data_IF_170371953417
#
_entry.id   IF_170371953417
#
_cell.length_a   1.000
_cell.length_b   1.000
_cell.length_c   1.000
_cell.angle_alpha   90.00
_cell.angle_beta   90.00
_cell.angle_gamma   90.00
#
_symmetry.space_group_name_H-M   'P 1'
#
loop_
_entity.id
_entity.type
_entity.pdbx_description
1 polymer ?
#
# COMPACT_ATOMS: atom_id res chain seq x y z
N UNK A 1 -10.41 8.50 -25.91
CA UNK A 1 -11.24 8.83 -24.41
C UNK A 1 -10.80 7.63 -24.60
N UNK A 2 -10.38 7.47 -22.57
CA UNK A 2 -9.68 6.35 -22.48
C UNK A 2 -11.06 5.36 -21.58
N UNK A 3 -12.31 6.19 -20.76
CA UNK A 3 -13.43 5.38 -20.34
C UNK A 3 -14.52 5.78 -21.16
N UNK A 4 -15.12 5.00 -22.18
CA UNK A 4 -16.21 5.06 -22.03
C UNK A 4 -17.18 4.18 -20.91
N UNK A 5 -16.81 3.39 -20.44
CA UNK A 5 -17.39 2.36 -19.22
C UNK A 5 -17.82 3.43 -18.20
N UNK A 6 -17.62 4.25 -17.87
CA UNK A 6 -17.30 4.77 -16.33
C UNK A 6 -19.25 5.20 -16.45
N UNK A 7 -20.15 4.65 -16.60
CA UNK A 7 -21.57 5.19 -16.59
C UNK A 7 -22.23 4.13 -16.16
N UNK A 8 -22.13 2.75 -17.45
CA UNK A 8 -22.47 1.42 -16.93
C UNK A 8 -21.15 0.21 -16.97
N UNK A 9 -21.55 -1.23 -15.98
CA UNK A 9 -20.77 -2.20 -16.29
C UNK A 9 -20.66 -2.12 -18.23
N UNK A 10 -19.48 -2.97 -18.49
CA UNK A 10 -19.17 -3.80 -19.70
C UNK A 10 -19.95 -4.69 -20.04
N UNK A 11 -20.56 -5.29 -20.82
CA UNK A 11 -21.04 -6.68 -21.49
C UNK A 11 -20.02 -7.83 -21.19
N UNK A 12 -20.05 -8.79 -21.46
CA UNK A 12 -19.31 -10.11 -21.39
C UNK A 12 -18.28 -9.92 -22.42
N UNK A 13 -18.97 -9.33 -23.80
CA UNK A 13 -18.23 -9.31 -24.94
C UNK A 13 -17.28 -7.76 -24.96
N UNK A 14 -17.42 -7.21 -24.59
CA UNK A 14 -16.98 -5.70 -24.28
C UNK A 14 -16.08 -5.84 -23.55
N UNK A 15 -15.93 -6.73 -22.05
CA UNK A 15 -14.68 -6.76 -21.51
C UNK A 15 -14.00 -7.71 -22.53
N UNK A 16 -14.36 -8.96 -22.90
CA UNK A 16 -13.48 -9.68 -23.44
C UNK A 16 -12.91 -9.04 -24.47
N UNK A 17 -13.02 -8.09 -25.59
CA UNK A 17 -12.75 -7.56 -26.37
C UNK A 17 -11.90 -6.72 -25.66
N UNK A 18 -12.08 -5.81 -24.74
CA UNK A 18 -10.61 -5.16 -24.13
C UNK A 18 -9.80 -5.65 -23.92
N UNK A 19 -9.83 -6.96 -22.83
CA UNK A 19 -8.93 -7.79 -21.97
C UNK A 19 -8.19 -8.33 -23.03
N UNK A 20 -8.46 -8.67 -24.23
CA UNK A 20 -7.73 -9.15 -25.51
C UNK A 20 -6.88 -7.98 -25.98
N UNK A 21 -7.32 -7.17 -26.50
CA UNK A 21 -6.14 -5.88 -26.52
C UNK A 21 -5.44 -5.13 -25.83
N UNK A 22 -6.00 -5.20 -24.31
CA UNK A 22 -4.79 -4.95 -23.26
C UNK A 22 -3.90 -5.90 -23.34
N UNK A 23 -4.12 -7.22 -23.68
CA UNK A 23 -2.86 -8.28 -23.39
C UNK A 23 -2.49 -8.05 -24.76
N UNK A 24 -2.90 -8.17 -25.69
CA UNK A 24 -2.15 -8.01 -27.34
C UNK A 24 -0.64 -6.75 -27.02
N UNK A 25 -1.67 -5.26 -26.40
CA UNK A 25 -0.86 -4.70 -26.83
C UNK A 25 0.45 -4.46 -25.44
N UNK A 26 0.17 -5.31 -24.52
CA UNK A 26 1.55 -5.59 -23.53
C UNK A 26 2.48 -6.68 -24.22
N UNK A 27 2.23 -7.86 -24.78
CA UNK A 27 2.68 -8.70 -25.12
C UNK A 27 3.47 -8.05 -26.51
N UNK A 28 3.01 -7.30 -27.22
CA UNK A 28 3.51 -6.64 -28.72
C UNK A 28 4.88 -5.94 -28.10
N UNK A 29 4.83 -5.02 -26.97
CA UNK A 29 5.41 -4.46 -26.10
C UNK A 29 6.61 -5.52 -25.54
N UNK A 30 6.97 -6.23 -25.43
CA UNK A 30 7.76 -7.64 -24.37
C UNK A 30 9.28 -7.01 -24.19
N UNK A 31 9.15 -7.00 -25.66
CA UNK A 31 10.80 -7.48 -25.94
C UNK A 31 11.76 -5.74 -26.10
N UNK A 32 10.86 -4.67 -26.12
CA UNK A 32 11.69 -3.49 -26.34
C UNK A 32 12.41 -3.05 -24.79
N UNK A 33 13.43 -2.24 -25.15
CA UNK A 33 14.75 -2.11 -24.34
C UNK A 33 14.26 -0.80 -23.34
N UNK A 34 13.28 -0.18 -23.95
CA UNK A 34 12.73 1.85 -23.72
C UNK A 34 12.09 1.83 -22.84
N UNK A 35 11.08 2.52 -22.17
CA UNK A 35 10.12 2.93 -21.09
C UNK A 35 8.90 2.52 -21.37
N UNK A 36 8.41 1.90 -22.62
CA UNK A 36 7.10 1.13 -23.08
C UNK A 36 7.25 -0.33 -22.83
N UNK A 37 8.67 -0.88 -22.83
CA UNK A 37 8.72 -2.44 -22.75
C UNK A 37 8.74 -2.36 -20.81
N UNK A 38 9.53 -1.55 -20.62
CA UNK A 38 9.65 -1.52 -19.21
C UNK A 38 8.78 -1.73 -18.44
N UNK A 39 7.27 -0.37 -18.77
CA UNK A 39 6.03 -0.80 -18.59
C UNK A 39 5.05 -1.97 -19.15
N UNK A 40 5.59 -2.28 -20.28
CA UNK A 40 4.55 -3.84 -20.42
C UNK A 40 5.22 -4.76 -19.80
N UNK A 41 6.42 -5.06 -19.28
CA UNK A 41 6.81 -5.60 -18.20
C UNK A 41 6.08 -5.53 -16.89
N UNK A 42 6.02 -4.57 -16.64
CA UNK A 42 5.32 -3.85 -15.02
C UNK A 42 3.80 -4.52 -14.78
N UNK A 43 2.85 -4.00 -16.46
CA UNK A 43 1.90 -4.20 -16.44
C UNK A 43 1.60 -5.85 -16.41
N UNK A 44 2.21 -6.83 -17.16
CA UNK A 44 2.17 -8.43 -17.22
C UNK A 44 2.12 -8.82 -15.86
N UNK A 45 3.28 -7.53 -15.31
CA UNK A 45 3.72 -8.32 -13.34
C UNK A 45 2.64 -8.33 -12.26
N UNK A 46 2.02 -7.31 -13.03
CA UNK A 46 0.88 -7.01 -11.79
C UNK A 46 -0.69 -7.46 -12.47
N UNK A 47 -0.67 -7.84 -13.57
CA UNK A 47 -1.67 -8.26 -14.02
C UNK A 47 -2.59 -8.87 -13.29
N UNK A 48 -2.39 -9.98 -12.75
CA UNK A 48 -3.73 -10.81 -11.69
C UNK A 48 -3.83 -9.76 -10.39
N UNK A 49 -3.53 -8.82 -10.31
CA UNK A 49 -4.01 -7.77 -8.98
C UNK A 49 -4.61 -6.54 -9.48
N UNK A 50 -4.38 -6.43 -10.70
CA UNK A 50 -5.49 -4.83 -11.17
C UNK A 50 -6.43 -4.82 -11.04
N UNK A 51 -7.25 -6.38 -10.82
CA UNK A 51 -8.69 -6.37 -11.01
C UNK A 51 -9.07 -6.90 -10.00
N UNK A 52 -8.37 -7.25 -8.46
CA UNK A 52 -8.79 -7.88 -7.55
C UNK A 52 -10.47 -7.05 -6.75
N UNK A 53 -10.15 -6.03 -7.17
CA UNK A 53 -11.66 -5.16 -6.47
C UNK A 53 -12.98 -5.56 -7.45
N UNK A 54 -12.64 -6.44 -8.64
CA UNK A 54 -14.18 -7.30 -9.77
C UNK A 54 -14.84 -8.20 -8.90
N UNK A 55 -13.90 -8.75 -8.00
CA UNK A 55 -14.28 -10.02 -7.50
C UNK A 55 -13.79 -9.90 -5.75
N UNK A 56 -13.47 -9.42 -5.52
CA UNK A 56 -13.64 -9.54 -3.78
C UNK A 56 -13.87 -8.11 -3.22
N UNK A 57 -15.42 -8.33 -2.37
CA UNK A 57 -15.71 -7.25 -1.73
C UNK A 57 -14.89 -6.69 -1.22
N UNK A 58 -15.06 -5.08 -0.72
CA UNK A 58 -14.38 -4.79 0.19
C UNK A 58 -12.98 -3.90 0.04
N UNK A 59 -12.26 -4.71 -1.68
CA UNK A 59 -10.91 -3.78 -1.99
C UNK A 59 -11.47 -2.57 -2.95
N UNK A 60 -10.55 -1.51 -2.71
CA UNK A 60 -11.31 -0.55 -3.34
C UNK A 60 -10.42 -0.50 -4.72
N UNK A 61 -11.02 0.36 -6.03
CA UNK A 61 -9.86 -0.09 -7.42
C UNK A 61 -9.17 0.89 -7.80
N UNK A 62 -8.77 1.87 -6.16
CA UNK A 62 -7.27 2.86 -6.05
C UNK A 62 -6.37 2.27 -5.15
N UNK A 63 -5.30 2.37 -4.92
CA UNK A 63 -4.44 2.47 -4.24
C UNK A 63 -4.17 3.18 -3.24
N UNK A 64 -5.44 4.05 -3.00
CA UNK A 64 -5.02 5.54 -2.58
C UNK A 64 -5.17 4.80 -0.74
N UNK A 65 -5.45 3.72 -0.49
CA UNK A 65 -5.59 3.99 0.97
C UNK A 65 -4.05 3.08 1.51
N UNK A 66 -3.48 2.64 0.71
CA UNK A 66 -2.17 2.26 0.88
C UNK A 66 -1.02 3.22 0.90
N UNK A 67 -1.47 3.88 -0.54
CA UNK A 67 -0.34 5.43 -0.43
C UNK A 67 -0.80 6.23 0.58
N UNK A 68 -1.66 6.35 1.03
CA UNK A 68 -2.12 6.90 1.88
C UNK A 68 -1.69 6.96 3.37
N UNK A 69 -1.42 5.81 3.32
CA UNK A 69 -0.73 4.72 5.20
C UNK A 69 0.88 4.94 5.32
N UNK A 70 1.47 4.94 3.62
CA UNK A 70 3.01 5.13 3.46
C UNK A 70 3.56 6.14 3.45
N UNK A 71 2.44 7.17 2.91
CA UNK A 71 2.61 8.79 2.48
C UNK A 71 3.76 9.14 4.32
N UNK A 72 3.42 9.48 4.92
CA UNK A 72 4.28 9.60 6.02
C UNK A 72 5.01 8.95 6.02
N UNK A 73 5.58 7.88 6.11
CA UNK A 73 7.01 6.80 6.51
C UNK A 73 7.61 7.81 5.15
N UNK A 74 7.17 7.70 3.76
CA UNK A 74 7.94 7.72 2.53
C UNK A 74 8.18 9.36 2.80
N UNK A 75 8.14 10.48 3.15
CA UNK A 75 8.26 11.85 3.14
C UNK A 75 8.79 11.86 4.37
N UNK A 76 8.99 11.48 5.38
CA UNK A 76 10.19 11.45 6.62
C UNK A 76 11.17 10.48 6.37
N UNK A 77 10.93 9.59 5.61
CA UNK A 77 12.46 8.91 4.77
C UNK A 77 13.38 10.35 3.88
N UNK A 78 12.36 10.44 3.36
CA UNK A 78 12.91 11.57 1.95
C UNK A 78 13.49 13.27 2.80
N UNK A 79 12.77 13.47 3.92
CA UNK A 79 13.30 14.45 4.49
C UNK A 79 14.43 14.28 5.24
N UNK A 80 14.43 13.24 6.03
CA UNK A 80 15.50 12.87 7.19
C UNK A 80 16.93 11.82 6.89
N UNK A 81 17.15 11.71 5.39
CA UNK A 81 17.72 10.85 4.48
C UNK A 81 17.81 9.13 5.02
N UNK A 82 16.82 8.83 5.67
CA UNK A 82 16.70 7.56 6.28
C UNK A 82 17.55 7.27 7.09
N UNK A 83 17.88 5.83 7.42
CA UNK A 83 18.65 5.85 8.49
C UNK A 83 19.84 4.58 7.62
N UNK A 84 21.36 4.72 8.67
CA UNK A 84 22.55 3.90 8.01
C UNK A 84 22.73 2.60 9.13
N UNK A 85 22.19 2.32 9.99
CA UNK A 85 22.07 0.83 10.66
C UNK A 85 21.04 0.17 10.78
N UNK A 86 21.44 -0.79 11.18
CA UNK A 86 20.29 -2.04 11.40
C UNK A 86 19.37 -1.69 12.86
N UNK A 87 20.05 -0.57 13.95
CA UNK A 87 19.42 -0.43 14.93
C UNK A 87 18.50 0.33 14.50
N UNK A 88 18.88 1.56 13.84
CA UNK A 88 17.82 2.55 13.30
C UNK A 88 17.07 1.82 12.48
N UNK A 89 16.96 1.01 11.43
CA UNK A 89 16.46 0.64 10.99
C UNK A 89 15.08 -0.25 11.29
N UNK A 90 15.54 -0.85 12.40
CA UNK A 90 14.61 -1.56 13.36
C UNK A 90 13.74 -0.18 14.55
N UNK A 91 13.97 0.77 14.42
CA UNK A 91 13.71 2.20 15.62
C UNK A 91 12.97 2.66 14.87
N UNK A 92 13.19 3.02 13.25
CA UNK A 92 11.88 3.11 12.00
C UNK A 92 10.63 2.57 11.89
N UNK A 93 11.59 1.08 11.80
CA UNK A 93 9.90 0.40 11.74
C UNK A 93 8.87 0.05 13.07
N UNK A 94 9.44 0.14 14.14
CA UNK A 94 8.68 0.10 14.91
C UNK A 94 8.08 1.63 15.54
N UNK A 95 8.89 2.71 15.59
CA UNK A 95 7.71 3.86 15.58
C UNK A 95 7.05 4.29 14.34
N UNK A 96 7.49 4.23 13.28
CA UNK A 96 6.10 4.05 12.42
C UNK A 96 4.82 2.84 12.57
N UNK A 97 4.98 1.55 12.61
CA UNK A 97 4.20 0.79 13.01
C UNK A 97 2.78 1.68 14.17
N UNK A 98 3.70 1.26 15.54
CA UNK A 98 3.25 2.28 16.64
C UNK A 98 3.00 3.62 16.18
N UNK A 99 2.98 4.38 15.48
CA UNK A 99 2.14 5.97 15.18
C UNK A 99 1.11 5.52 13.86
N UNK A 100 1.18 4.28 12.92
CA UNK A 100 0.26 4.14 11.89
C UNK A 100 -1.14 3.39 12.79
N UNK A 101 -0.86 2.26 14.11
CA UNK A 101 -1.87 1.85 14.54
C UNK A 101 -2.29 2.68 15.77
N UNK A 102 -1.42 3.38 15.91
CA UNK A 102 -2.43 4.81 16.87
C UNK A 102 -3.33 5.21 15.98
N UNK A 103 -3.09 5.82 15.06
CA UNK A 103 -3.79 6.75 14.22
C UNK A 103 -5.25 5.56 13.91
N UNK A 104 -5.17 4.79 13.45
CA UNK A 104 -6.51 3.65 12.96
C UNK A 104 -7.07 3.46 14.02
N UNK A 105 -6.44 3.90 15.64
CA UNK A 105 -7.49 3.52 16.54
C UNK A 105 -7.90 4.86 17.03
N UNK A 106 -7.54 5.78 17.13
CA UNK A 106 -7.94 6.96 17.46
C UNK A 106 -7.69 7.22 18.25
N UNK A 107 -5.43 6.79 18.86
CA UNK A 107 -5.16 7.28 19.63
C UNK A 107 -4.02 8.15 19.39
N UNK A 108 -3.73 8.86 20.30
CA UNK A 108 -2.28 10.05 20.52
C UNK A 108 -1.13 8.72 20.68
N UNK A 109 -0.07 9.15 19.40
CA UNK A 109 1.32 8.72 19.17
C UNK A 109 2.09 8.56 20.73
N UNK A 110 2.14 9.55 20.97
CA UNK A 110 2.78 10.18 22.23
C UNK A 110 2.95 9.71 23.58
N UNK A 111 1.87 9.55 24.06
CA UNK A 111 1.02 9.40 25.20
C UNK A 111 1.40 7.61 25.36
N UNK A 112 1.00 6.76 24.34
CA UNK A 112 1.23 5.56 24.14
C UNK A 112 2.58 4.77 24.49
N UNK A 113 3.42 5.74 23.78
CA UNK A 113 5.23 5.57 23.52
C UNK A 113 5.74 5.86 25.07
N UNK A 114 5.18 7.07 25.53
CA UNK A 114 5.30 7.36 27.29
C UNK A 114 4.85 5.83 27.91
N UNK A 115 3.73 5.77 28.07
CA UNK A 115 3.36 4.43 28.70
C UNK A 115 4.31 3.38 28.88
N UNK A 116 4.49 2.60 27.19
CA UNK A 116 5.18 1.75 27.15
C UNK A 116 6.84 1.84 27.59
N UNK A 117 7.34 3.13 27.12
CA UNK A 117 8.43 3.16 27.76
C UNK A 117 8.68 2.96 29.22
N UNK A 118 7.69 4.03 30.15
CA UNK A 118 7.37 3.97 31.16
C UNK A 118 7.11 2.28 32.15
N UNK A 119 6.58 1.79 31.66
CA UNK A 119 6.51 -0.13 31.90
C UNK A 119 7.94 -0.58 31.37
N UNK A 120 8.08 -0.39 30.37
CA UNK A 120 9.84 -1.24 30.56
C UNK A 120 10.83 -0.66 31.29
N UNK A 121 11.01 0.51 31.62
CA UNK A 121 11.65 0.91 32.85
C UNK A 121 11.20 0.38 34.19
N UNK A 122 10.35 0.16 34.84
CA UNK A 122 9.61 -0.41 35.86
C UNK A 122 9.41 -1.70 35.62
N UNK A 123 9.96 -2.17 34.27
CA UNK A 123 9.63 -4.28 34.49
C UNK A 123 8.09 -4.21 33.96
N UNK A 124 7.41 -3.45 34.20
CA UNK A 124 5.60 -3.85 33.56
C UNK A 124 5.59 -4.15 32.51
N UNK A 125 4.59 -4.84 31.85
CA UNK A 125 3.86 -4.98 30.95
C UNK A 125 3.00 -3.75 30.93
N UNK A 126 3.04 -3.36 29.26
CA UNK A 126 1.96 -2.31 28.95
C UNK A 126 1.00 -2.55 28.54
N UNK A 127 -0.06 -2.10 28.28
CA UNK A 127 -1.00 -2.73 28.20
C UNK A 127 -1.46 -2.57 26.46
N UNK A 128 -1.88 -3.48 26.05
CA UNK A 128 -1.83 -4.46 24.65
C UNK A 128 -3.19 -4.12 24.05
N UNK A 129 -3.88 -4.14 24.71
CA UNK A 129 -5.52 -4.68 24.60
C UNK A 129 -6.19 -3.96 23.89
N UNK A 130 -6.13 -2.48 23.67
CA UNK A 130 -6.04 -1.42 22.64
C UNK A 130 -6.04 -1.84 21.50
N UNK A 131 -5.40 -2.33 21.39
CA UNK A 131 -4.16 -2.57 19.81
C UNK A 131 -5.46 -3.81 18.88
N UNK A 132 -6.19 -4.83 20.10
CA UNK A 132 -6.71 -5.73 18.96
C UNK A 132 -8.47 -6.02 19.44
N UNK A 133 -9.34 -4.57 20.00
CA UNK A 133 -10.10 -3.88 19.80
C UNK A 133 -10.55 -3.74 18.66
N UNK A 134 -11.61 -4.04 17.98
CA UNK A 134 -12.18 -4.47 16.42
C UNK A 134 -12.83 -2.69 16.63
#
# INVERSE_FOLDING_TARGET
>A
RLCHMAHEPPNNGQWQAFYARFIHLITRNLDYEDDRGKFARRLLRELECMWVFLYEEGVTPTNNHAERVLRFAVLWRKRSLGTKSEKGDRWVERILSLRQTCRVRGRQTFPVLVSAMTCYFKGLQPDIAWISQA
#
